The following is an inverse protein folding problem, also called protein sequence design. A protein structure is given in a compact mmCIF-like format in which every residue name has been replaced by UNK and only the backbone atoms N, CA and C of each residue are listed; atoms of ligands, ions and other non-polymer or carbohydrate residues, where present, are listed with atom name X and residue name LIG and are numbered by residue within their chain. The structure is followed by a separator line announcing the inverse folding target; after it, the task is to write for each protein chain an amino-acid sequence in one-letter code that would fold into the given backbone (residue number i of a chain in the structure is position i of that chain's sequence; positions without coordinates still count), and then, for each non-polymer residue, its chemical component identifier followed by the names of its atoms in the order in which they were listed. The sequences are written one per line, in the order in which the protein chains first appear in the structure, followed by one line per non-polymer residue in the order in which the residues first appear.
data_IF_730065221373
#
_entry.id   IF_730065221373
#
_cell.length_a   1.000
_cell.length_b   1.000
_cell.length_c   1.000
_cell.angle_alpha   90.00
_cell.angle_beta   90.00
_cell.angle_gamma   90.00
#
_symmetry.space_group_name_H-M   'P 1'
#
loop_
_entity.id
_entity.type
_entity.pdbx_description
1 polymer ?
#
# COMPACT_ATOMS: atom_id res chain seq x y z
N UNK A 1 -21.97 -0.89 35.14
CA UNK A 1 -20.93 -2.25 35.65
C UNK A 1 -19.85 -2.07 35.02
N UNK A 2 -18.91 -2.57 35.98
CA UNK A 2 -17.34 -2.67 35.27
C UNK A 2 -17.18 -3.41 35.05
N UNK A 3 -15.90 -3.47 34.28
CA UNK A 3 -15.42 -4.61 33.12
C UNK A 3 -14.76 -5.80 33.94
N UNK A 4 -14.07 -5.58 35.18
CA UNK A 4 -13.68 -6.27 36.22
C UNK A 4 -14.96 -7.05 36.74
N UNK A 5 -16.55 -6.63 36.82
CA UNK A 5 -16.80 -6.97 37.69
C UNK A 5 -17.60 -8.04 36.52
N UNK A 6 -17.67 -7.82 35.50
CA UNK A 6 -18.56 -8.42 34.49
C UNK A 6 -17.30 -9.67 34.08
N UNK A 7 -15.95 -9.63 34.24
CA UNK A 7 -14.77 -10.75 34.43
C UNK A 7 -15.20 -11.64 35.06
N UNK A 8 -15.39 -10.98 36.81
CA UNK A 8 -15.18 -11.56 37.59
C UNK A 8 -16.78 -12.88 37.56
N UNK A 9 -17.60 -12.63 36.90
CA UNK A 9 -19.01 -13.38 37.17
C UNK A 9 -18.73 -14.06 35.80
N UNK A 10 -18.22 -13.80 34.63
CA UNK A 10 -18.17 -14.92 34.01
C UNK A 10 -17.43 -16.06 34.26
N UNK A 11 -16.09 -15.79 35.07
CA UNK A 11 -15.10 -16.95 35.33
C UNK A 11 -15.97 -17.87 36.70
N UNK A 12 -16.93 -16.73 37.54
CA UNK A 12 -17.76 -17.72 38.39
C UNK A 12 -18.64 -18.93 37.68
N UNK A 13 -18.76 -18.73 36.98
CA UNK A 13 -19.92 -19.46 35.84
C UNK A 13 -19.66 -19.90 34.89
N UNK A 14 -18.05 -19.45 34.45
CA UNK A 14 -17.76 -20.67 32.89
C UNK A 14 -16.92 -21.27 33.33
N UNK A 15 -17.65 -22.56 34.93
CA UNK A 15 -16.92 -23.38 35.25
C UNK A 15 -18.15 -24.66 35.48
N UNK A 16 -17.84 -25.56 34.80
CA UNK A 16 -18.87 -26.98 35.10
C UNK A 16 -18.26 -27.32 36.38
N UNK A 17 -19.69 -28.07 37.22
CA UNK A 17 -19.46 -28.83 38.03
C UNK A 17 -19.03 -29.56 38.18
N UNK A 18 -18.38 -30.10 39.03
CA UNK A 18 -17.51 -31.59 39.43
C UNK A 18 -18.66 -32.93 38.95
N UNK A 19 -19.46 -32.92 39.25
CA UNK A 19 -20.45 -34.01 39.14
C UNK A 19 -21.27 -34.01 37.38
N UNK A 20 -20.61 -33.13 36.30
CA UNK A 20 -21.03 -33.48 35.67
C UNK A 20 -20.66 -34.85 34.74
N UNK A 21 -21.62 -35.60 34.24
CA UNK A 21 -21.43 -36.96 33.49
C UNK A 21 -19.92 -36.51 32.26
N UNK A 22 -19.31 -36.65 32.54
CA UNK A 22 -18.04 -36.85 31.08
C UNK A 22 -18.36 -38.12 30.47
N UNK A 23 -19.23 -39.30 30.64
CA UNK A 23 -18.80 -40.42 30.11
C UNK A 23 -18.86 -40.85 28.97
N UNK A 24 -19.35 -40.21 28.15
CA UNK A 24 -19.26 -39.93 26.50
C UNK A 24 -18.84 -38.98 25.64
N UNK A 25 -17.92 -38.27 26.31
CA UNK A 25 -17.32 -37.21 25.79
C UNK A 25 -15.81 -37.95 25.10
N UNK A 26 -15.80 -37.14 24.26
CA UNK A 26 -14.38 -37.62 23.95
C UNK A 26 -13.60 -35.73 23.80
N UNK A 27 -12.70 -35.88 25.22
CA UNK A 27 -11.85 -34.94 25.42
C UNK A 27 -11.60 -34.11 27.06
N UNK A 28 -11.24 -32.91 27.15
CA UNK A 28 -11.40 -32.54 28.43
C UNK A 28 -12.57 -32.50 29.44
N UNK A 29 -12.99 -32.92 30.46
CA UNK A 29 -14.25 -33.00 30.89
C UNK A 29 -13.70 -32.80 32.22
N UNK A 30 -14.35 -32.26 33.00
CA UNK A 30 -15.17 -31.25 33.16
C UNK A 30 -14.44 -29.24 32.32
N UNK A 31 -15.16 -28.58 31.55
CA UNK A 31 -14.57 -27.66 30.97
C UNK A 31 -14.49 -26.72 32.42
N UNK A 32 -13.33 -26.00 32.60
CA UNK A 32 -12.99 -24.88 33.31
C UNK A 32 -12.12 -23.60 32.86
N UNK A 33 -12.69 -22.40 32.94
CA UNK A 33 -11.82 -21.43 32.18
C UNK A 33 -11.36 -20.98 32.94
N UNK A 34 -11.12 -21.55 34.30
CA UNK A 34 -9.79 -21.05 35.29
C UNK A 34 -8.83 -21.90 34.81
N UNK A 35 -8.51 -23.54 34.44
CA UNK A 35 -7.81 -23.93 34.13
C UNK A 35 -6.81 -23.93 33.23
N UNK A 36 -5.71 -23.84 32.99
CA UNK A 36 -4.12 -23.29 31.95
C UNK A 36 -4.49 -24.80 30.65
N UNK A 37 -4.93 -25.28 30.61
CA UNK A 37 -5.42 -26.11 29.23
C UNK A 37 -6.50 -25.87 28.36
N UNK A 38 -7.25 -25.04 29.07
CA UNK A 38 -8.26 -24.29 27.93
C UNK A 38 -8.39 -23.11 28.29
N UNK A 39 -8.64 -22.04 26.73
CA UNK A 39 -9.13 -20.89 26.98
C UNK A 39 -10.24 -20.20 26.75
N UNK A 40 -10.92 -19.13 27.29
CA UNK A 40 -12.42 -18.78 26.79
C UNK A 40 -12.42 -17.38 26.14
N UNK A 41 -12.94 -17.32 26.03
CA UNK A 41 -13.03 -15.97 25.04
C UNK A 41 -14.79 -15.65 24.63
N UNK A 42 -14.98 -14.64 24.98
CA UNK A 42 -16.21 -13.73 24.54
C UNK A 42 -16.15 -13.59 23.48
N UNK A 43 -16.75 -13.19 22.50
CA UNK A 43 -16.52 -13.09 21.01
C UNK A 43 -18.02 -12.03 20.52
N UNK A 44 -17.43 -10.30 19.54
CA UNK A 44 -18.59 -10.32 18.98
C UNK A 44 -19.19 -11.29 17.84
N UNK A 45 -20.28 -10.57 17.44
CA UNK A 45 -21.01 -11.05 15.51
C UNK A 45 -19.79 -10.67 14.66
N UNK A 46 -18.88 -9.49 14.82
CA UNK A 46 -17.69 -9.36 14.32
C UNK A 46 -16.43 -10.00 13.86
N UNK A 47 -16.16 -11.18 14.92
CA UNK A 47 -15.30 -12.11 15.45
C UNK A 47 -14.52 -11.36 16.57
N UNK A 48 -14.86 -10.23 17.43
CA UNK A 48 -13.45 -9.79 18.17
C UNK A 48 -13.74 -10.08 20.06
N UNK A 49 -12.38 -10.18 20.28
CA UNK A 49 -12.69 -10.78 21.34
C UNK A 49 -12.45 -9.75 22.52
N UNK A 50 -13.70 -9.74 23.25
CA UNK A 50 -14.16 -9.00 24.57
C UNK A 50 -13.34 -9.07 25.49
N UNK A 51 -13.66 -10.35 25.79
CA UNK A 51 -13.22 -10.98 27.12
C UNK A 51 -12.30 -12.43 27.07
N UNK A 52 -11.34 -12.44 27.51
CA UNK A 52 -10.48 -13.05 27.23
C UNK A 52 -9.64 -13.58 29.13
N UNK A 53 -9.31 -14.27 29.09
CA UNK A 53 -7.86 -14.81 30.71
C UNK A 53 -7.07 -13.66 30.50
N UNK A 54 -6.72 -13.86 29.47
CA UNK A 54 -4.84 -12.94 28.57
C UNK A 54 -5.72 -11.34 28.30
N UNK A 55 -5.37 -10.00 29.14
CA UNK A 55 -5.82 -8.42 28.69
C UNK A 55 -5.35 -8.32 27.57
N UNK A 56 -4.58 -8.86 27.21
CA UNK A 56 -3.76 -8.70 25.58
C UNK A 56 -4.58 -8.86 24.68
N UNK A 57 -4.89 -10.19 24.36
CA UNK A 57 -6.50 -10.41 23.31
C UNK A 57 -7.25 -9.59 23.31
N UNK A 58 -8.03 -8.85 24.18
CA UNK A 58 -9.18 -8.39 23.96
C UNK A 58 -9.09 -6.94 22.93
N UNK A 59 -9.95 -6.85 22.44
CA UNK A 59 -9.60 -5.89 21.30
C UNK A 59 -9.32 -6.56 20.03
N UNK A 60 -8.24 -7.03 20.31
CA UNK A 60 -7.99 -8.14 18.75
C UNK A 60 -9.06 -9.41 18.04
N UNK A 61 -8.83 -9.42 16.52
CA UNK A 61 -9.52 -10.66 16.26
C UNK A 61 -8.84 -11.94 16.38
N UNK A 62 -9.99 -12.41 16.55
CA UNK A 62 -9.99 -13.82 16.82
C UNK A 62 -9.38 -14.85 15.79
N UNK A 63 -9.35 -14.33 14.54
CA UNK A 63 -8.55 -14.69 13.33
C UNK A 63 -6.94 -14.34 13.32
N UNK A 64 -6.60 -13.24 13.91
CA UNK A 64 -5.08 -13.25 13.83
C UNK A 64 -4.23 -13.68 15.49
N UNK A 65 -5.69 -13.91 16.29
CA UNK A 65 -4.87 -15.07 17.40
C UNK A 65 -5.19 -16.32 16.91
N UNK A 66 -6.51 -17.09 16.67
CA UNK A 66 -6.65 -18.05 16.32
C UNK A 66 -7.03 -18.53 14.73
N UNK A 67 -6.27 -18.86 13.53
CA UNK A 67 -6.57 -18.81 12.44
C UNK A 67 -7.19 -20.02 12.02
N UNK A 68 -6.94 -20.91 12.73
CA UNK A 68 -7.16 -22.33 13.17
C UNK A 68 -8.90 -22.66 13.36
N UNK A 69 -9.30 -21.84 14.51
CA UNK A 69 -10.50 -22.01 15.29
C UNK A 69 -11.09 -21.05 13.89
N UNK A 70 -11.15 -19.81 13.37
CA UNK A 70 -11.66 -18.47 12.71
C UNK A 70 -12.10 -19.48 11.25
N UNK A 71 -10.69 -20.30 10.60
CA UNK A 71 -10.96 -21.08 9.65
C UNK A 71 -12.09 -22.09 9.33
N UNK A 72 -12.49 -22.80 10.15
CA UNK A 72 -13.14 -23.94 10.57
C UNK A 72 -14.48 -22.95 11.05
N UNK A 73 -14.46 -22.18 11.53
CA UNK A 73 -15.99 -21.34 12.02
C UNK A 73 -16.43 -20.90 10.85
N UNK A 74 -16.05 -20.41 9.76
CA UNK A 74 -15.96 -20.14 8.09
C UNK A 74 -16.78 -21.46 7.48
N UNK A 75 -15.77 -22.46 7.84
CA UNK A 75 -16.09 -23.47 6.71
C UNK A 75 -16.93 -24.51 7.49
N UNK A 76 -17.74 -24.50 8.44
CA UNK A 76 -19.02 -24.61 9.12
C UNK A 76 -20.13 -23.53 8.82
N UNK A 77 -20.07 -22.54 8.21
CA UNK A 77 -21.34 -21.68 7.96
C UNK A 77 -21.46 -20.81 9.46
N UNK A 78 -21.11 -20.12 10.45
CA UNK A 78 -21.03 -19.43 11.26
C UNK A 78 -21.00 -18.35 11.31
N UNK A 79 -19.49 -17.90 10.45
CA UNK A 79 -18.63 -16.57 9.75
C UNK A 79 -18.74 -16.94 8.54
N UNK A 80 -19.81 -15.81 8.04
CA UNK A 80 -19.19 -15.13 6.84
C UNK A 80 -18.68 -14.12 6.13
N UNK A 81 -17.09 -14.47 5.43
CA UNK A 81 -16.66 -13.38 5.11
C UNK A 81 -17.25 -12.52 3.88
N UNK A 82 -17.08 -11.31 3.81
CA UNK A 82 -17.36 -10.48 2.91
C UNK A 82 -15.81 -9.25 2.85
N UNK A 83 -15.93 -9.28 1.22
CA UNK A 83 -14.84 -8.41 1.12
C UNK A 83 -15.42 -7.00 1.07
N UNK A 84 -14.84 -5.90 1.47
CA UNK A 84 -14.69 -4.22 1.51
C UNK A 84 -14.03 -3.96 0.75
N UNK A 85 -14.39 -3.02 0.18
CA UNK A 85 -13.95 -1.93 -0.84
C UNK A 85 -13.69 -0.87 -0.37
N UNK A 86 -12.44 0.15 -0.11
CA UNK A 86 -12.14 1.48 0.04
C UNK A 86 -11.37 2.10 -1.19
N UNK A 87 -12.04 2.48 -1.81
CA UNK A 87 -11.35 3.95 -3.34
C UNK A 87 -11.22 5.05 -2.68
N UNK A 88 -11.02 5.49 -2.06
CA UNK A 88 -10.71 6.58 -0.29
C UNK A 88 -9.43 6.76 -0.28
N UNK A 89 -8.77 5.38 -0.17
CA UNK A 89 -7.45 5.03 1.04
C UNK A 89 -6.21 5.92 0.30
N UNK A 90 -5.29 6.24 1.52
CA UNK A 90 -4.05 6.62 0.41
C UNK A 90 -3.14 5.37 1.03
N UNK A 91 -2.46 5.38 0.21
CA UNK A 91 -1.60 4.33 0.03
C UNK A 91 0.12 4.87 0.05
N UNK A 92 0.73 4.01 0.37
CA UNK A 92 2.46 4.45 0.11
C UNK A 92 2.90 4.18 -1.01
N UNK A 93 3.34 5.45 -1.93
CA UNK A 93 3.82 4.93 -3.10
C UNK A 93 5.29 4.25 -3.71
N UNK A 94 5.06 2.98 -3.86
CA UNK A 94 6.58 2.58 -4.13
C UNK A 94 6.81 2.87 -5.02
N UNK A 95 8.22 3.59 -5.10
CA UNK A 95 8.97 4.25 -5.95
C UNK A 95 9.56 3.39 -7.08
N UNK A 96 8.50 3.19 -7.88
CA UNK A 96 8.73 2.77 -9.26
C UNK A 96 9.54 3.47 -9.88
N UNK A 97 10.70 3.26 -9.47
CA UNK A 97 12.06 4.07 -10.74
C UNK A 97 11.20 3.78 -12.07
N UNK A 98 10.42 4.86 -12.51
CA UNK A 98 10.07 4.57 -13.92
C UNK A 98 11.24 5.25 -14.67
N UNK A 99 12.52 4.29 -14.73
CA UNK A 99 13.08 4.78 -15.78
C UNK A 99 12.84 5.33 -17.36
N UNK A 100 12.07 6.68 -17.26
CA UNK A 100 11.66 7.49 -18.36
C UNK A 100 13.10 7.36 -19.21
N UNK A 101 13.38 6.04 -20.09
CA UNK A 101 14.21 5.55 -20.70
C UNK A 101 14.21 6.96 -22.51
N UNK A 102 14.62 8.00 -22.32
CA UNK A 102 15.46 8.55 -23.19
C UNK A 102 15.41 10.36 -22.58
N UNK A 103 16.35 11.16 -22.30
CA UNK A 103 16.68 12.21 -22.83
C UNK A 103 17.73 12.02 -23.67
N UNK A 104 17.99 11.98 -24.87
CA UNK A 104 18.73 11.96 -26.31
C UNK A 104 19.74 13.40 -26.03
N UNK A 105 19.06 14.25 -24.78
CA UNK A 105 20.27 15.17 -24.63
C UNK A 105 21.34 15.08 -23.94
N UNK A 106 21.26 13.75 -23.24
CA UNK A 106 22.46 13.18 -22.08
C UNK A 106 24.02 13.40 -22.62
N UNK A 107 24.04 13.01 -24.46
CA UNK A 107 24.76 13.19 -24.71
C UNK A 107 25.71 14.52 -25.50
N UNK A 108 24.68 15.53 -25.48
CA UNK A 108 25.39 17.34 -25.85
C UNK A 108 25.22 17.87 -24.35
N UNK A 109 24.46 17.30 -23.79
CA UNK A 109 25.08 17.62 -21.83
C UNK A 109 26.22 17.12 -21.36
N UNK A 110 26.36 16.51 -21.61
CA UNK A 110 27.75 15.88 -21.46
C UNK A 110 28.82 16.62 -22.36
N UNK A 111 28.54 16.29 -24.09
CA UNK A 111 29.67 17.26 -24.30
C UNK A 111 29.64 18.90 -23.88
N UNK A 112 28.64 19.76 -23.47
CA UNK A 112 28.58 21.13 -23.21
C UNK A 112 28.89 21.41 -21.71
N UNK A 113 29.54 19.95 -21.06
CA UNK A 113 29.84 19.92 -19.95
C UNK A 113 31.29 19.71 -19.88
N UNK A 114 31.62 18.84 -21.11
CA UNK A 114 33.19 18.59 -21.00
C UNK A 114 33.73 20.03 -22.21
N UNK A 115 32.87 21.12 -22.65
CA UNK A 115 33.49 21.92 -23.46
C UNK A 115 33.39 23.34 -22.27
N UNK A 116 32.77 23.31 -21.53
CA UNK A 116 32.49 24.64 -20.33
C UNK A 116 33.15 24.06 -19.46
N UNK A 117 34.39 22.98 -18.90
CA UNK A 117 35.10 22.26 -18.24
C UNK A 117 36.21 22.60 -18.97
N UNK A 118 36.39 22.68 -20.02
CA UNK A 118 37.89 22.41 -21.12
C UNK A 118 38.01 23.75 -21.37
N UNK A 119 37.11 24.96 -21.23
CA UNK A 119 36.68 26.55 -21.34
C UNK A 119 37.01 27.10 -20.02
N UNK A 120 36.48 26.37 -18.74
CA UNK A 120 37.57 26.53 -17.50
C UNK A 120 38.73 26.43 -17.22
N UNK A 121 39.22 25.95 -17.64
CA UNK A 121 40.29 25.09 -17.71
C UNK A 121 40.92 25.99 -18.72
N UNK A 122 41.00 26.47 -19.76
CA UNK A 122 41.54 27.33 -20.55
C UNK A 122 41.39 28.45 -20.33
N UNK A 123 40.51 28.93 -19.88
CA UNK A 123 40.59 30.09 -18.94
C UNK A 123 41.58 30.16 -17.50
N UNK A 124 41.58 29.51 -16.93
CA UNK A 124 42.34 29.25 -15.88
C UNK A 124 43.90 28.96 -16.32
N UNK A 125 44.07 28.57 -17.20
CA UNK A 125 45.20 28.58 -17.89
C UNK A 125 45.88 29.89 -18.60
N UNK A 126 44.91 30.88 -19.18
CA UNK A 126 45.07 32.17 -19.15
C UNK A 126 45.59 32.75 -18.13
N UNK A 127 44.44 32.60 -17.07
CA UNK A 127 44.76 33.40 -15.74
C UNK A 127 46.32 32.90 -15.06
N UNK A 128 46.44 31.69 -15.37
CA UNK A 128 47.81 31.39 -14.50
C UNK A 128 48.81 31.60 -15.71
N UNK A 129 48.70 31.95 -16.71
CA UNK A 129 49.92 32.52 -18.06
C UNK A 129 50.07 33.91 -17.90
N UNK A 130 49.21 34.37 -17.08
CA UNK A 130 48.80 36.32 -17.04
C UNK A 130 49.17 36.33 -15.58
N UNK A 131 50.20 36.01 -15.06
CA UNK A 131 50.91 36.79 -14.02
C UNK A 131 50.09 37.20 -12.40
N UNK A 132 49.51 35.91 -12.11
CA UNK A 132 48.86 36.13 -10.81
C UNK A 132 48.82 34.57 -10.25
N UNK A 133 49.94 34.44 -10.17
CA UNK A 133 50.78 33.49 -9.05
C UNK A 133 50.82 34.35 -7.78
N UNK A 134 50.67 34.12 -6.21
CA UNK A 134 50.15 34.39 -5.07
C UNK A 134 49.06 35.28 -4.86
N UNK A 135 48.20 34.46 -4.73
CA UNK A 135 47.59 34.85 -3.23
C UNK A 135 45.85 34.41 -3.00
N UNK A 136 46.16 33.48 -2.09
CA UNK A 136 44.84 33.14 -1.06
C UNK A 136 44.21 31.85 -1.98
N UNK A 137 44.29 30.52 -1.64
CA UNK A 137 43.04 29.82 -1.29
C UNK A 137 42.22 29.59 -0.08
N UNK A 138 41.11 30.04 -0.52
CA UNK A 138 40.39 29.46 0.60
C UNK A 138 38.93 28.56 0.40
N UNK A 139 38.63 27.36 1.18
CA UNK A 139 37.71 26.55 0.67
C UNK A 139 36.36 26.76 0.75
N UNK A 140 35.57 25.72 -0.13
CA UNK A 140 34.77 25.84 0.09
C UNK A 140 33.68 24.48 0.68
N UNK A 141 33.03 24.57 1.98
CA UNK A 141 32.03 24.25 2.43
C UNK A 141 30.92 23.60 1.77
N UNK A 142 30.70 22.53 1.52
CA UNK A 142 29.54 22.04 1.01
C UNK A 142 28.27 21.48 1.77
N UNK A 143 27.51 22.38 1.97
CA UNK A 143 26.47 21.93 3.25
C UNK A 143 25.30 20.46 2.52
N UNK A 144 25.78 19.76 3.17
CA UNK A 144 24.11 18.92 2.72
C UNK A 144 23.17 18.52 3.57
N UNK A 145 21.90 18.97 2.77
CA UNK A 145 21.03 19.35 3.44
C UNK A 145 19.76 17.74 3.30
N UNK A 146 20.50 17.20 4.31
CA UNK A 146 19.23 15.84 4.68
C UNK A 146 17.69 15.98 4.43
N UNK A 147 17.10 16.28 3.31
CA UNK A 147 15.84 16.38 3.34
C UNK A 147 15.18 14.33 3.77
N UNK A 148 14.71 14.83 4.83
CA UNK A 148 13.78 13.79 5.12
C UNK A 148 12.83 13.39 3.87
N UNK A 149 13.15 12.41 3.04
CA UNK A 149 12.05 11.67 2.23
C UNK A 149 11.09 11.62 3.38
N UNK A 150 10.05 12.48 3.33
CA UNK A 150 8.58 11.89 3.86
C UNK A 150 7.84 10.91 2.33
N UNK A 151 7.47 10.17 3.11
CA UNK A 151 6.66 8.98 2.14
C UNK A 151 5.72 9.58 1.41
N UNK A 152 5.37 9.46 -0.06
CA UNK A 152 4.91 9.96 -0.79
C UNK A 152 3.59 9.38 -0.97
N UNK A 153 2.57 10.01 -0.01
CA UNK A 153 0.75 9.18 -0.04
C UNK A 153 0.35 8.77 -1.21
N UNK A 154 -0.02 8.56 -1.77
CA UNK A 154 -1.26 8.24 -3.26
C UNK A 154 -2.57 8.06 -2.78
N UNK A 155 -3.50 8.29 -3.50
CA UNK A 155 -4.73 7.83 -3.81
C UNK A 155 -4.86 6.27 -3.92
N UNK A 156 -5.46 5.34 -3.37
CA UNK A 156 -5.39 4.29 -4.17
C UNK A 156 -6.93 3.30 -3.80
N UNK A 157 -7.15 2.32 -4.18
CA UNK A 157 -7.70 1.07 -4.03
C UNK A 157 -7.60 0.22 -2.86
N UNK A 158 -7.83 -0.23 -2.01
CA UNK A 158 -7.51 -1.12 -0.81
C UNK A 158 -8.85 -1.97 -0.39
N UNK A 159 -8.08 -3.33 -0.39
CA UNK A 159 -9.65 -4.78 -0.09
C UNK A 159 -9.25 -4.94 1.63
N UNK A 160 -10.22 -4.70 2.09
CA UNK A 160 -10.01 -5.67 3.62
C UNK A 160 -11.31 -6.47 3.85
N UNK A 161 -11.15 -7.75 4.61
CA UNK A 161 -11.33 -8.93 4.58
C UNK A 161 -12.47 -8.16 6.16
N UNK A 162 -13.91 -8.82 5.67
CA UNK A 162 -15.04 -8.51 7.01
C UNK A 162 -15.67 -9.30 7.33
N UNK A 163 -15.70 -9.70 8.47
CA UNK A 163 -16.50 -10.91 8.91
C UNK A 163 -17.70 -10.53 9.77
N UNK A 164 -18.99 -11.46 9.64
CA UNK A 164 -19.91 -11.32 10.07
C UNK A 164 -20.62 -12.76 10.43
N UNK A 165 -20.97 -12.97 11.84
CA UNK A 165 -22.22 -13.86 12.11
C UNK A 165 -23.27 -13.79 11.71
N UNK A 166 -23.09 -15.28 11.18
CA UNK A 166 -25.08 -15.67 10.22
C UNK A 166 -25.51 -16.91 11.61
N UNK A 167 -26.50 -16.42 11.97
CA UNK A 167 -26.97 -17.03 13.11
C UNK A 167 -28.00 -18.15 12.71
N UNK A 168 -27.35 -18.69 11.71
CA UNK A 168 -27.95 -20.40 11.54
C UNK A 168 -27.36 -20.98 11.98
N UNK A 169 -26.55 -20.98 12.99
CA UNK A 169 -25.87 -22.15 13.62
C UNK A 169 -25.82 -21.45 15.07
N UNK A 170 -26.37 -22.11 16.14
CA UNK A 170 -26.52 -20.99 17.22
C UNK A 170 -25.25 -22.24 18.10
N UNK A 171 -25.00 -23.61 17.73
CA UNK A 171 -24.02 -24.00 18.85
C UNK A 171 -23.29 -25.22 17.90
N UNK A 172 -21.98 -25.12 18.43
CA UNK A 172 -20.75 -25.85 16.90
C UNK A 172 -19.89 -25.99 18.28
N UNK A 173 -19.76 -27.98 17.71
CA UNK A 173 -18.39 -28.20 18.27
C UNK A 173 -17.38 -29.15 16.99
N UNK A 174 -16.30 -29.26 16.98
CA UNK A 174 -15.04 -29.27 15.85
C UNK A 174 -13.81 -29.78 16.74
N UNK A 175 -13.25 -30.53 15.96
CA UNK A 175 -12.39 -30.99 16.16
C UNK A 175 -11.59 -31.05 15.23
N UNK A 176 -9.85 -29.91 15.44
CA UNK A 176 -9.58 -29.60 14.47
C UNK A 176 -7.89 -30.71 14.18
N UNK A 177 -7.47 -31.04 13.26
CA UNK A 177 -6.50 -31.51 13.06
C UNK A 177 -5.21 -30.93 12.36
N UNK A 178 -4.55 -30.92 13.72
CA UNK A 178 -3.13 -30.06 12.85
C UNK A 178 -1.83 -31.03 12.78
N UNK A 179 -2.14 -31.96 11.84
CA UNK A 179 -1.52 -32.77 11.86
C UNK A 179 -0.89 -33.83 12.66
N UNK A 180 -0.09 -33.76 13.49
CA UNK A 180 0.04 -34.69 14.50
C UNK A 180 -0.46 -34.47 16.06
N UNK A 181 -0.96 -33.64 16.49
CA UNK A 181 -1.73 -32.92 17.58
C UNK A 181 -3.29 -32.81 16.77
N UNK A 182 -4.36 -32.67 17.52
CA UNK A 182 -5.50 -32.35 17.57
C UNK A 182 -6.51 -31.31 18.68
N UNK A 183 -6.79 -30.13 17.79
CA UNK A 183 -7.35 -29.14 19.23
C UNK A 183 -9.12 -29.00 19.13
N UNK A 184 -9.52 -29.38 19.74
CA UNK A 184 -10.89 -29.15 20.09
C UNK A 184 -11.70 -27.84 20.32
N UNK A 185 -12.61 -27.30 19.96
CA UNK A 185 -13.44 -26.01 20.11
C UNK A 185 -14.89 -26.30 20.46
N UNK A 186 -15.23 -25.89 20.84
CA UNK A 186 -17.18 -25.57 21.00
C UNK A 186 -17.52 -23.73 21.52
N UNK A 187 -18.01 -23.63 20.60
CA UNK A 187 -18.26 -22.25 20.31
C UNK A 187 -20.37 -22.35 20.92
N UNK A 188 -20.70 -21.64 21.34
CA UNK A 188 -22.40 -21.31 21.84
C UNK A 188 -22.61 -19.75 22.18
N UNK A 189 -23.98 -19.41 21.37
CA UNK A 189 -23.99 -18.29 21.14
C UNK A 189 -24.78 -17.81 22.87
N UNK A 190 -24.54 -16.85 23.44
CA UNK A 190 -24.97 -16.25 24.35
C UNK A 190 -26.58 -15.58 24.28
N UNK A 191 -27.51 -16.72 25.17
CA UNK A 191 -28.82 -16.36 24.86
C UNK A 191 -29.18 -14.84 25.11
N UNK A 192 -30.40 -14.15 23.86
CA UNK A 192 -30.97 -12.84 23.91
C UNK A 192 -29.98 -11.83 23.89
N UNK A 193 -28.56 -12.35 23.27
CA UNK A 193 -27.36 -11.33 22.70
C UNK A 193 -26.77 -11.17 21.39
N UNK A 194 -25.69 -10.83 20.80
CA UNK A 194 -25.03 -11.00 19.72
C UNK A 194 -24.10 -11.62 20.07
N UNK A 195 -23.32 -12.10 21.37
CA UNK A 195 -22.43 -12.25 21.93
C UNK A 195 -22.16 -13.90 21.84
N UNK A 196 -20.98 -14.49 21.38
CA UNK A 196 -20.46 -16.09 21.48
C UNK A 196 -19.54 -16.15 22.23
N UNK A 197 -20.06 -17.23 23.02
CA UNK A 197 -18.49 -17.79 24.01
C UNK A 197 -17.23 -19.09 23.45
N UNK A 198 -16.49 -18.73 23.22
CA UNK A 198 -16.09 -19.74 22.32
C UNK A 198 -14.89 -20.09 23.30
N UNK A 199 -14.68 -21.85 23.73
CA UNK A 199 -13.87 -22.68 24.68
C UNK A 199 -13.01 -22.96 23.24
N UNK A 200 -11.73 -23.13 23.67
CA UNK A 200 -11.00 -23.87 22.76
C UNK A 200 -9.88 -24.60 23.56
N UNK A 201 -9.35 -25.55 23.53
CA UNK A 201 -7.87 -26.14 24.04
C UNK A 201 -7.01 -25.50 23.80
N UNK A 202 -5.77 -25.18 24.54
CA UNK A 202 -4.73 -24.62 24.46
C UNK A 202 -3.40 -25.83 24.58
N UNK A 203 -3.19 -26.71 23.98
CA UNK A 203 -2.71 -28.04 23.53
C UNK A 203 -1.70 -27.70 22.70
N UNK A 204 -2.14 -27.36 21.59
CA UNK A 204 -1.75 -27.79 20.52
C UNK A 204 -1.56 -26.38 19.34
N UNK A 205 -0.42 -26.22 18.71
CA UNK A 205 -0.07 -24.95 18.29
C UNK A 205 -0.11 -25.04 16.70
N UNK A 206 -1.05 -25.15 16.05
CA UNK A 206 -1.96 -25.14 14.77
C UNK A 206 -1.41 -24.12 13.67
N UNK A 207 -0.80 -22.84 14.00
CA UNK A 207 0.07 -22.01 12.85
C UNK A 207 0.81 -22.13 12.11
N UNK A 208 1.22 -23.55 11.70
CA UNK A 208 1.85 -24.13 10.88
C UNK A 208 1.00 -24.62 9.77
N UNK A 209 0.23 -24.92 10.03
CA UNK A 209 -0.87 -25.47 8.74
C UNK A 209 -2.21 -24.44 8.41
N UNK A 210 -2.39 -23.64 9.25
CA UNK A 210 -3.26 -22.40 9.07
C UNK A 210 -2.57 -21.31 9.51
N UNK A 211 -2.63 -20.37 8.61
CA UNK A 211 -2.00 -18.92 8.33
C UNK A 211 -3.23 -18.33 9.41
N UNK A 212 -2.32 -17.00 10.17
CA UNK A 212 -3.54 -15.99 10.46
C UNK A 212 -3.92 -15.58 9.96
N UNK A 213 -5.73 -14.82 9.77
CA UNK A 213 -6.44 -13.58 9.10
C UNK A 213 -6.07 -12.86 9.36
N UNK A 214 -5.68 -11.83 8.77
CA UNK A 214 -5.46 -10.53 9.43
C UNK A 214 -6.92 -9.79 8.76
N UNK A 215 -7.27 -8.65 9.32
CA UNK A 215 -8.39 -7.68 9.07
C UNK A 215 -7.30 -6.15 8.10
N UNK A 216 -5.94 -6.56 8.03
CA UNK A 216 -5.01 -5.39 7.41
C UNK A 216 -5.59 -4.71 6.02
N UNK A 217 -5.82 -4.09 5.48
CA UNK A 217 -6.24 -3.49 4.10
C UNK A 217 -4.93 -3.64 3.44
N UNK A 218 -5.42 -4.44 2.41
CA UNK A 218 -4.30 -4.76 1.18
C UNK A 218 -4.52 -4.00 -0.08
N UNK A 219 -3.63 -3.92 -0.59
CA UNK A 219 -3.60 -2.81 -1.82
C UNK A 219 -3.84 -3.50 -2.73
N UNK A 220 -4.84 -3.16 -3.60
CA UNK A 220 -5.27 -3.91 -4.91
C UNK A 220 -4.31 -3.38 -6.11
N UNK A 221 -2.99 -4.03 -6.33
CA UNK A 221 -1.96 -2.98 -7.07
C UNK A 221 -1.91 -4.28 -8.16
N UNK A 222 -2.31 -3.20 -8.92
CA UNK A 222 -1.80 -3.94 -10.78
C UNK A 222 -0.68 -5.51 -10.66
N UNK A 223 0.27 -5.31 -10.00
CA UNK A 223 1.18 -6.17 -10.32
C UNK A 223 0.34 -7.57 -9.58
N UNK A 224 -0.88 -7.61 -8.54
CA UNK A 224 -1.67 -8.60 -8.26
C UNK A 224 -2.60 -9.16 -9.07
N UNK A 225 -2.86 -8.64 -10.92
CA UNK A 225 -3.24 -8.81 -11.38
C UNK A 225 -3.31 -10.33 -11.92
N UNK A 226 -2.25 -10.59 -11.46
CA UNK A 226 -2.16 -12.64 -11.71
C UNK A 226 -2.82 -13.79 -11.37
N UNK A 227 -3.81 -13.06 -10.22
CA UNK A 227 -3.86 -13.63 -9.24
C UNK A 227 -5.90 -13.11 -8.83
N UNK A 228 -5.90 -11.71 -9.35
CA UNK A 228 -7.17 -10.81 -9.33
C UNK A 228 -7.36 -10.67 -10.64
N UNK A 229 -8.19 -11.84 -11.33
CA UNK A 229 -8.48 -11.48 -12.80
C UNK A 229 -8.71 -9.99 -12.89
N UNK A 230 -8.45 -9.43 -13.93
CA UNK A 230 -8.68 -8.29 -14.67
C UNK A 230 -10.53 -8.22 -15.53
N UNK A 231 -11.05 -9.25 -15.29
CA UNK A 231 -12.75 -9.53 -15.40
C UNK A 231 -13.25 -9.04 -14.25
N UNK A 232 -12.46 -8.06 -13.03
CA UNK A 232 -13.64 -7.62 -12.32
C UNK A 232 -13.81 -6.09 -12.74
N UNK A 233 -12.91 -5.77 -13.45
CA UNK A 233 -12.96 -4.17 -13.24
C UNK A 233 -14.34 -4.40 -14.87
N UNK A 234 -14.05 -5.12 -15.52
CA UNK A 234 -14.70 -5.53 -16.87
C UNK A 234 -15.90 -5.99 -16.75
N UNK A 235 -16.60 -6.60 -15.64
CA UNK A 235 -17.28 -7.33 -14.90
C UNK A 235 -18.03 -6.36 -14.58
N UNK A 236 -17.58 -5.14 -13.72
CA UNK A 236 -18.26 -4.12 -12.83
C UNK A 236 -18.79 -3.05 -14.19
N UNK A 237 -17.81 -2.83 -15.18
CA UNK A 237 -18.28 -1.99 -16.32
C UNK A 237 -19.83 -2.29 -17.39
N UNK A 238 -19.81 -4.45 -16.89
CA UNK A 238 -20.92 -4.71 -17.80
C UNK A 238 -22.67 -4.79 -16.37
N UNK A 239 -22.12 -4.85 -15.62
CA UNK A 239 -23.43 -4.52 -14.59
C UNK A 239 -23.18 -2.85 -14.25
N UNK A 240 -23.51 -2.06 -15.16
CA UNK A 240 -23.63 -0.99 -14.76
C UNK A 240 -24.71 -0.92 -13.36
N UNK A 241 -24.55 0.35 -12.86
CA UNK A 241 -25.25 0.89 -11.87
C UNK A 241 -26.24 1.40 -12.74
N UNK A 242 -27.87 1.40 -12.89
CA UNK A 242 -29.05 2.84 -13.19
C UNK A 242 -27.85 3.69 -13.16
N UNK A 243 -27.60 4.78 -14.18
CA UNK A 243 -27.45 6.00 -14.17
C UNK A 243 -28.70 6.74 -14.98
N UNK A 244 -29.18 7.48 -14.73
CA UNK A 244 -30.14 8.70 -15.10
C UNK A 244 -29.20 9.26 -16.24
N UNK A 245 -29.42 9.79 -17.73
CA UNK A 245 -28.66 10.66 -18.62
C UNK A 245 -29.73 11.85 -18.18
N UNK A 246 -28.96 13.18 -18.65
CA UNK A 246 -29.57 14.00 -18.50
C UNK A 246 -30.61 14.31 -20.07
N UNK A 247 -31.23 15.10 -19.63
CA UNK A 247 -32.44 14.68 -20.45
C UNK A 247 -32.68 15.66 -22.34
N UNK A 248 -31.98 16.88 -21.93
CA UNK A 248 -31.33 17.38 -23.01
C UNK A 248 -29.48 17.44 -23.28
N UNK A 249 -29.00 16.97 -24.40
CA UNK A 249 -27.81 17.84 -24.40
C UNK A 249 -27.37 18.59 -25.80
N UNK A 250 -27.04 19.40 -25.65
CA UNK A 250 -26.87 20.84 -26.51
C UNK A 250 -25.32 20.54 -27.06
N UNK A 251 -25.15 19.95 -27.97
CA UNK A 251 -23.70 19.33 -27.97
C UNK A 251 -23.53 20.43 -29.47
N UNK A 252 -24.25 21.53 -30.16
CA UNK A 252 -24.25 22.30 -31.10
C UNK A 252 -24.57 23.55 -31.13
N UNK A 253 -24.49 24.79 -31.41
CA UNK A 253 -24.95 25.72 -31.57
C UNK A 253 -24.62 26.51 -32.62
N UNK A 254 -25.65 27.66 -33.81
CA UNK A 254 -25.89 27.52 -35.07
C UNK A 254 -25.03 29.07 -34.71
N UNK A 255 -24.43 30.06 -34.00
CA UNK A 255 -23.82 30.63 -33.97
C UNK A 255 -22.40 30.07 -33.63
N UNK A 256 -21.69 28.59 -33.05
CA UNK A 256 -20.71 28.76 -32.84
C UNK A 256 -19.51 28.80 -33.82
N UNK A 257 -18.45 29.61 -33.94
CA UNK A 257 -17.58 29.55 -34.91
C UNK A 257 -16.68 28.05 -34.58
N UNK A 258 -17.17 27.05 -35.70
CA UNK A 258 -16.16 25.56 -34.90
C UNK A 258 -14.39 26.12 -35.89
N UNK A 259 -14.33 27.11 -36.79
CA UNK A 259 -13.26 27.31 -37.75
C UNK A 259 -11.93 28.09 -37.20
N UNK A 260 -12.50 28.46 -35.65
CA UNK A 260 -11.11 29.27 -34.87
C UNK A 260 -10.21 27.35 -33.76
N UNK A 261 -10.08 26.92 -35.00
CA UNK A 261 -8.66 25.68 -34.75
C UNK A 261 -7.58 26.45 -34.46
N UNK A 262 -7.16 26.49 -33.17
CA UNK A 262 -5.39 26.77 -32.56
C UNK A 262 -4.72 27.30 -33.64
N UNK A 263 -4.67 28.83 -34.13
CA UNK A 263 -3.39 29.11 -34.57
C UNK A 263 -1.93 28.94 -34.26
N UNK A 264 -1.68 27.93 -34.34
CA UNK A 264 0.00 28.00 -33.68
C UNK A 264 0.64 28.93 -34.61
N UNK A 265 0.98 30.18 -34.07
CA UNK A 265 2.03 30.76 -34.52
C UNK A 265 3.71 29.62 -35.07
N UNK A 266 3.26 29.40 -36.37
CA UNK A 266 4.43 28.52 -36.73
C UNK A 266 5.98 29.72 -36.62
N UNK A 267 6.72 29.53 -35.43
CA UNK A 267 7.68 30.18 -35.93
C UNK A 267 8.61 29.90 -36.93
N UNK A 268 8.46 30.51 -38.13
CA UNK A 268 9.34 30.72 -39.26
C UNK A 268 10.67 31.00 -39.25
N UNK A 269 11.93 30.16 -39.23
CA UNK A 269 12.89 30.87 -39.43
C UNK A 269 12.97 32.14 -40.54
N UNK A 270 13.22 33.06 -40.20
CA UNK A 270 12.88 34.39 -41.27
C UNK A 270 14.24 34.01 -41.88
N UNK A 271 14.22 33.88 -43.85
CA UNK A 271 15.11 33.63 -44.21
C UNK A 271 16.02 34.83 -44.14
N UNK A 272 16.14 35.95 -44.14
CA UNK A 272 16.66 37.23 -43.82
C UNK A 272 17.57 36.74 -42.64
N UNK A 273 17.56 36.39 -41.52
CA UNK A 273 18.18 36.11 -40.13
C UNK A 273 19.07 35.02 -40.43
N UNK A 274 18.69 34.19 -41.35
CA UNK A 274 19.88 32.86 -42.13
C UNK A 274 20.48 33.37 -42.87
N UNK A 275 20.54 34.35 -43.84
CA UNK A 275 21.67 35.05 -44.51
C UNK A 275 22.18 35.97 -43.79
N UNK A 276 21.96 36.78 -43.08
CA UNK A 276 22.45 37.59 -41.90
C UNK A 276 23.58 36.72 -41.05
N UNK A 277 22.78 35.54 -40.35
CA UNK A 277 24.18 34.79 -39.69
C UNK A 277 25.51 34.51 -41.37
N UNK A 278 25.25 33.84 -42.39
CA UNK A 278 25.97 33.25 -43.67
C UNK A 278 26.62 34.51 -43.61
N UNK A 279 26.04 35.87 -43.80
CA UNK A 279 27.08 36.89 -44.17
C UNK A 279 27.93 37.52 -43.22
N UNK A 280 27.80 37.37 -41.74
CA UNK A 280 27.96 37.65 -40.73
C UNK A 280 29.41 36.30 -40.88
N UNK A 281 28.95 35.04 -41.26
CA UNK A 281 30.43 34.14 -40.88
C UNK A 281 30.79 33.92 -41.85
N UNK A 282 30.96 34.70 -43.07
CA UNK A 282 31.82 34.88 -44.34
C UNK A 282 32.93 36.37 -43.93
N UNK A 283 32.35 36.89 -43.51
CA UNK A 283 32.89 38.37 -43.13
C UNK A 283 33.47 38.43 -42.10
N UNK A 284 33.89 37.04 -41.55
CA UNK A 284 34.52 37.54 -40.15
C UNK A 284 36.16 36.60 -40.65
N UNK A 285 36.71 36.97 -41.71
CA UNK A 285 38.05 36.58 -42.01
C UNK A 285 38.77 36.16 -41.06
N UNK A 286 39.17 35.03 -40.64
CA UNK A 286 40.18 34.76 -40.16
C UNK A 286 41.26 35.30 -39.81
N UNK A 287 41.51 35.85 -38.64
CA UNK A 287 42.76 36.27 -38.05
C UNK A 287 43.36 35.21 -37.64
N UNK A 288 44.31 34.43 -38.92
CA UNK A 288 45.16 33.82 -38.19
C UNK A 288 46.49 34.65 -37.93
N UNK A 289 47.17 34.24 -36.89
CA UNK A 289 48.60 35.41 -36.83
C UNK A 289 50.03 34.63 -37.23
N UNK A 290 50.61 35.17 -37.69
CA UNK A 290 52.14 34.91 -37.61
C UNK A 290 52.71 34.95 -39.13
N UNK A 291 53.41 35.86 -39.77
CA UNK A 291 54.67 35.58 -40.86
C UNK A 291 55.25 36.83 -41.26
N UNK A 292 56.33 37.22 -40.45
CA UNK A 292 57.52 37.90 -41.34
C UNK A 292 57.50 38.70 -41.74
N UNK A 293 58.37 40.52 -41.57
CA UNK A 293 59.37 40.60 -41.83
C UNK A 293 59.88 41.85 -41.82
N UNK A 294 61.20 42.51 -41.33
CA UNK A 294 61.93 43.89 -41.34
C UNK A 294 61.75 44.75 -43.11
N UNK A 295 61.91 45.48 -42.75
CA UNK A 295 63.22 46.86 -44.10
C UNK A 295 62.23 48.02 -43.57
N UNK A 296 62.68 48.99 -43.10
CA UNK A 296 64.21 50.00 -43.07
C UNK A 296 64.26 50.60 -42.03
#
# INVERSE_FOLDING_TARGET
MTLDSLEARLWSIAAQPNNTDCSDADGICPLRCDSVDIQCYVIDNNGFVLISKQRNDAGRFLGELDGSVMTTLIRMGMFKRVSLFDYQAMCKMHSHSVSSGRHIMSPLHSLASALKWFLSNFLLFLLEFNICSLWHTDHFAEASLHKRKGEILQPCETEYPSFVYEPSVRETNSIIKCGRCQKMFVVQQVPDTNLLLLVVQADCDCSKQYSSITLAPQELLLLNMAAHNYSSKCERMRSQKIRRRPESCHAYHEQENANDCGGASAASLTTWLFFLCCVASVLVPSWSPEGLLMVS
#
